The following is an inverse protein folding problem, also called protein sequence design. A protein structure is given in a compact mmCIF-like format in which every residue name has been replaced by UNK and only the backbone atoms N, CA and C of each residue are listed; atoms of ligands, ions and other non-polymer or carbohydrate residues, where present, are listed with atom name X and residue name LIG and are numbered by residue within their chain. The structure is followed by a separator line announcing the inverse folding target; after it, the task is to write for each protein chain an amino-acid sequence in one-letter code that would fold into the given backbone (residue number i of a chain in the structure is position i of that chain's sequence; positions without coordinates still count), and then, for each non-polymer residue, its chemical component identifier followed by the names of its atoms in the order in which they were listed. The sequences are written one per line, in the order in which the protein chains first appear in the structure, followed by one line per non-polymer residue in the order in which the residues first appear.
data_IF_128808275061
#
_entry.id   IF_128808275061
#
_cell.length_a   1.000
_cell.length_b   1.000
_cell.length_c   1.000
_cell.angle_alpha   90.00
_cell.angle_beta   90.00
_cell.angle_gamma   90.00
#
_symmetry.space_group_name_H-M   'P 1'
#
loop_
_entity.id
_entity.type
_entity.pdbx_description
1 polymer ?
#
# COMPACT_ATOMS: atom_id res chain seq x y z
N UNK A 1 13.41 -6.18 -21.82
CA UNK A 1 12.95 -4.66 -20.95
C UNK A 1 13.45 -5.20 -19.86
N UNK A 2 14.23 -4.80 -19.08
CA UNK A 2 14.80 -5.61 -17.74
C UNK A 2 13.13 -5.93 -16.76
N UNK A 3 12.96 -6.76 -16.52
CA UNK A 3 11.85 -7.24 -15.68
C UNK A 3 12.26 -7.06 -14.34
N UNK A 4 12.12 -5.25 -13.75
CA UNK A 4 12.42 -5.17 -12.48
C UNK A 4 11.33 -6.57 -11.43
N UNK A 5 11.73 -7.15 -10.17
CA UNK A 5 11.12 -7.71 -9.80
C UNK A 5 10.22 -6.91 -8.93
N UNK A 6 8.48 -6.52 -8.82
CA UNK A 6 7.68 -6.41 -8.33
C UNK A 6 8.04 -5.86 -6.54
N UNK A 7 7.70 -4.11 -6.69
CA UNK A 7 8.24 -4.07 -4.97
C UNK A 7 7.73 -4.74 -3.95
N UNK A 8 8.42 -4.86 -3.01
CA UNK A 8 7.73 -4.99 -1.56
C UNK A 8 6.80 -4.02 -1.11
N UNK A 9 5.76 -4.68 -0.27
CA UNK A 9 4.32 -3.94 -0.09
C UNK A 9 4.96 -2.77 0.58
N UNK A 10 5.75 -2.65 1.94
CA UNK A 10 6.62 -1.74 2.00
C UNK A 10 7.05 -0.60 1.15
N UNK A 11 7.93 -0.93 0.30
CA UNK A 11 8.54 -0.21 -1.06
C UNK A 11 7.40 0.59 -1.67
N UNK A 12 6.41 -0.30 -2.33
CA UNK A 12 5.06 0.17 -2.95
C UNK A 12 4.35 1.46 -1.84
N UNK A 13 4.11 1.04 -0.60
CA UNK A 13 3.31 2.08 -0.07
C UNK A 13 4.20 3.74 0.49
N UNK A 14 5.91 3.13 0.43
CA UNK A 14 6.50 4.72 0.77
C UNK A 14 6.60 5.03 -0.82
N UNK A 15 6.75 4.38 -1.84
CA UNK A 15 6.67 5.22 -3.14
C UNK A 15 5.12 6.34 -3.96
N UNK A 16 4.09 5.21 -3.06
CA UNK A 16 2.55 5.78 -2.83
C UNK A 16 2.54 7.16 -2.40
N UNK A 17 3.20 7.28 -1.12
CA UNK A 17 3.35 8.40 -0.20
C UNK A 17 4.12 9.18 -0.56
N UNK A 18 4.98 9.17 -1.51
CA UNK A 18 6.02 10.11 -1.86
C UNK A 18 5.22 10.79 -3.11
N UNK A 19 4.88 9.98 -3.73
CA UNK A 19 4.08 10.73 -5.16
C UNK A 19 2.46 11.48 -4.52
N UNK A 20 1.86 11.13 -2.94
CA UNK A 20 0.82 11.68 -2.74
C UNK A 20 1.19 12.78 -2.35
N UNK A 21 2.43 13.65 -1.67
CA UNK A 21 2.57 14.89 -1.38
C UNK A 21 2.96 15.58 -2.66
N UNK A 22 3.41 14.75 -3.44
CA UNK A 22 3.63 15.66 -5.19
C UNK A 22 2.36 15.93 -5.47
N UNK A 23 1.45 15.10 -6.02
CA UNK A 23 0.12 15.29 -6.44
C UNK A 23 -1.07 16.26 -5.78
N UNK A 24 -0.55 16.29 -4.47
CA UNK A 24 -1.54 17.10 -3.51
C UNK A 24 -1.20 18.33 -4.28
N UNK A 25 -0.36 18.51 -4.56
CA UNK A 25 0.47 20.25 -4.98
C UNK A 25 0.01 20.49 -5.94
N UNK A 26 0.88 19.30 -7.21
CA UNK A 26 0.59 19.74 -8.60
C UNK A 26 -0.63 19.32 -9.43
N UNK A 27 -1.19 18.09 -9.15
CA UNK A 27 -2.24 17.11 -9.73
C UNK A 27 -3.45 16.66 -9.30
N UNK A 28 -4.67 17.89 -8.63
CA UNK A 28 -5.25 17.39 -7.69
C UNK A 28 -6.13 16.22 -8.43
N UNK A 29 -6.54 15.66 -9.49
CA UNK A 29 -7.09 14.43 -10.26
C UNK A 29 -6.11 13.30 -9.53
N UNK A 30 -4.47 13.32 -10.25
CA UNK A 30 -3.85 12.61 -9.88
C UNK A 30 -3.79 12.08 -8.13
N UNK A 31 -4.26 13.11 -7.12
CA UNK A 31 -4.14 13.07 -5.56
C UNK A 31 -5.24 12.03 -5.78
N UNK A 32 -6.49 12.46 -6.29
CA UNK A 32 -7.66 11.33 -5.69
C UNK A 32 -7.11 9.90 -5.95
N UNK A 33 -6.59 9.26 -7.14
CA UNK A 33 -6.05 8.01 -7.91
C UNK A 33 -4.93 7.79 -7.03
N UNK A 34 -4.11 8.23 -6.42
CA UNK A 34 -3.52 8.08 -5.31
C UNK A 34 -3.84 7.75 -4.13
N UNK A 35 -4.59 8.50 -3.69
CA UNK A 35 -5.11 8.49 -2.36
C UNK A 35 -6.14 6.87 -1.96
N UNK A 36 -6.88 7.10 -3.16
CA UNK A 36 -7.37 5.43 -2.76
C UNK A 36 -6.43 4.20 -3.21
N UNK A 37 -5.25 4.54 -4.18
CA UNK A 37 -4.29 3.22 -4.01
C UNK A 37 -3.56 3.22 -2.85
N UNK A 38 -3.27 4.16 -1.94
CA UNK A 38 -2.76 4.51 -0.32
C UNK A 38 -3.62 3.78 0.99
N UNK A 39 -4.95 3.99 -0.05
CA UNK A 39 -5.96 3.05 0.86
C UNK A 39 -6.04 1.63 0.96
N UNK A 40 -6.00 1.18 -0.52
CA UNK A 40 -6.11 -0.44 -0.97
C UNK A 40 -4.70 -0.81 -0.41
N UNK A 41 -3.61 -0.31 -0.43
CA UNK A 41 -2.60 -0.60 -0.01
C UNK A 41 -2.09 -1.31 1.55
N UNK A 42 -2.72 -0.05 2.02
CA UNK A 42 -3.11 -0.16 3.91
C UNK A 42 -3.96 -1.06 4.32
N UNK A 43 -4.84 -1.83 3.57
CA UNK A 43 -5.59 -2.23 3.51
C UNK A 43 -5.04 -3.95 3.59
N UNK A 44 -3.95 -3.92 2.61
CA UNK A 44 -3.68 -5.49 1.87
C UNK A 44 -2.37 -5.52 3.26
N UNK A 45 -1.56 -4.30 3.48
CA UNK A 45 -0.59 -4.55 5.58
C UNK A 45 -1.49 -4.98 5.52
N UNK A 46 -2.78 -4.65 6.38
CA UNK A 46 -3.15 -4.58 7.74
C UNK A 46 -3.82 -6.24 7.41
N UNK A 47 -4.43 -6.33 6.48
CA UNK A 47 -5.15 -7.63 6.14
C UNK A 47 -3.59 -9.18 6.21
N UNK A 48 -2.36 -8.31 5.91
CA UNK A 48 -1.32 -9.54 5.64
C UNK A 48 -1.14 -9.51 7.04
N UNK A 49 -1.50 -8.92 8.22
CA UNK A 49 -0.54 -8.94 9.67
C UNK A 49 -1.82 -9.51 10.59
N UNK A 50 -3.49 -9.54 9.81
CA UNK A 50 -4.01 -9.90 10.35
C UNK A 50 -4.97 -11.70 10.43
N UNK A 51 -3.66 -12.21 8.97
CA UNK A 51 -3.71 -13.32 8.70
C UNK A 51 -2.92 -14.11 9.84
N UNK A 52 -1.33 -13.83 10.26
CA UNK A 52 -0.58 -14.00 11.52
C UNK A 52 -1.43 -14.00 12.95
N UNK A 53 -2.82 -13.37 13.40
CA UNK A 53 -3.21 -13.08 14.15
C UNK A 53 -4.45 -14.32 14.34
N UNK A 54 -4.76 -15.09 13.36
CA UNK A 54 -6.04 -15.86 13.16
C UNK A 54 -5.15 -17.03 13.69
N UNK A 55 -3.89 -17.48 13.49
CA UNK A 55 -3.40 -18.32 13.65
C UNK A 55 -3.44 -18.99 15.22
N UNK A 56 -3.76 -18.02 16.31
CA UNK A 56 -3.68 -18.17 17.72
C UNK A 56 -4.84 -18.56 18.43
N UNK A 57 -5.92 -18.61 17.63
CA UNK A 57 -6.96 -19.45 18.53
C UNK A 57 -7.41 -20.55 17.30
N UNK A 58 -6.85 -21.10 16.71
CA UNK A 58 -7.28 -22.94 16.74
C UNK A 58 -6.40 -23.30 17.78
N UNK A 59 -5.80 -22.91 18.90
CA UNK A 59 -5.15 -23.74 19.66
C UNK A 59 -5.57 -23.65 21.39
N UNK A 60 -6.73 -23.17 21.81
CA UNK A 60 -7.52 -23.38 23.01
C UNK A 60 -9.26 -23.62 22.44
#
# INVERSE_FOLDING_TARGET
MPTEAPPKLIEAMCMVRRLHILAATQQPQLHTLISQLDSQLTQLFIDSKGVKQATIKDFF
#
